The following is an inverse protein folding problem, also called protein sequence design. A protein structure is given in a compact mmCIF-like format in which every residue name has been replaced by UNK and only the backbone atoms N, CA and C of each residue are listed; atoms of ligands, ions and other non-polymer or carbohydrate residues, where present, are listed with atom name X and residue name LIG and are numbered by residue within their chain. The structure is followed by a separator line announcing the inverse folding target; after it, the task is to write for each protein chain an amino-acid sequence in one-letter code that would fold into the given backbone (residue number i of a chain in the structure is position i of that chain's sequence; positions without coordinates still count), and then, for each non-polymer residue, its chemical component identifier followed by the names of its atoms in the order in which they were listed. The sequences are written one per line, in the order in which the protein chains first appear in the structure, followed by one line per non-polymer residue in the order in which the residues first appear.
data_IF_781583062599
#
_entry.id   IF_781583062599
#
_cell.length_a   1.000
_cell.length_b   1.000
_cell.length_c   1.000
_cell.angle_alpha   90.00
_cell.angle_beta   90.00
_cell.angle_gamma   90.00
#
_symmetry.space_group_name_H-M   'P 1'
#
loop_
_entity.id
_entity.type
_entity.pdbx_description
1 polymer ?
#
# COMPACT_ATOMS: atom_id res chain seq x y z
N UNK A 1 32.62 -0.58 -11.45
CA UNK A 1 30.92 -1.11 -11.96
C UNK A 1 30.30 -0.69 -13.32
N UNK A 2 30.35 -1.28 -14.50
CA UNK A 2 29.39 -1.14 -15.34
C UNK A 2 28.08 -1.57 -15.49
N UNK A 3 27.87 -2.79 -14.52
CA UNK A 3 26.26 -3.20 -14.32
C UNK A 3 25.05 -2.85 -14.46
N UNK A 4 25.23 -1.47 -13.66
CA UNK A 4 24.35 -0.27 -13.87
C UNK A 4 24.04 0.65 -14.48
N UNK A 5 25.26 0.67 -15.35
CA UNK A 5 25.30 1.55 -16.59
C UNK A 5 24.14 0.48 -18.20
N UNK A 6 25.14 -1.21 -17.70
CA UNK A 6 24.33 -1.90 -18.93
C UNK A 6 23.04 -2.04 -18.71
N UNK A 7 22.39 -2.26 -17.62
CA UNK A 7 20.82 -2.51 -16.97
C UNK A 7 20.58 -1.31 -17.64
N UNK A 8 20.91 0.27 -17.24
CA UNK A 8 19.77 1.51 -17.43
C UNK A 8 20.37 1.65 -19.00
N UNK A 9 21.20 0.60 -19.74
CA UNK A 9 21.15 1.31 -21.47
C UNK A 9 20.97 -0.48 -22.17
N UNK A 10 20.52 -1.09 -21.82
CA UNK A 10 19.48 -2.44 -22.48
C UNK A 10 18.39 -2.11 -22.36
N UNK A 11 17.52 -2.45 -23.35
CA UNK A 11 15.96 -2.85 -23.34
C UNK A 11 15.62 -3.27 -22.34
N UNK A 12 16.18 -4.67 -22.25
CA UNK A 12 15.57 -5.72 -21.26
C UNK A 12 15.74 -5.10 -19.15
N UNK A 13 17.13 -4.08 -19.56
CA UNK A 13 17.21 -3.82 -17.86
C UNK A 13 16.25 -2.55 -17.60
N UNK A 14 15.64 -1.34 -18.93
CA UNK A 14 15.02 -0.75 -18.91
C UNK A 14 13.40 -1.14 -18.30
N UNK A 15 12.87 -2.32 -19.23
CA UNK A 15 11.73 -2.77 -19.06
C UNK A 15 11.56 -3.92 -17.65
N UNK A 16 12.87 -4.42 -17.36
CA UNK A 16 13.05 -5.03 -15.76
C UNK A 16 12.82 -4.11 -14.73
N UNK A 17 13.35 -2.87 -15.04
CA UNK A 17 13.44 -1.52 -13.77
C UNK A 17 12.08 -1.39 -13.40
N UNK A 18 11.17 -1.02 -14.93
CA UNK A 18 9.92 -0.44 -14.93
C UNK A 18 9.19 -1.49 -14.01
N UNK A 19 9.62 -2.72 -14.48
CA UNK A 19 7.77 -4.15 -14.07
C UNK A 19 8.37 -4.04 -12.74
N UNK A 20 9.32 -3.85 -11.56
CA UNK A 20 9.98 -3.49 -10.62
C UNK A 20 9.82 -2.62 -9.78
N UNK A 21 9.36 -1.58 -10.12
CA UNK A 21 8.89 -0.23 -9.54
C UNK A 21 7.54 -0.49 -9.58
N UNK A 22 6.79 -1.21 -11.08
CA UNK A 22 4.84 -1.36 -10.78
C UNK A 22 5.01 -2.53 -9.76
N UNK A 23 5.77 -3.24 -9.33
CA UNK A 23 5.31 -4.17 -8.54
C UNK A 23 5.38 -3.70 -7.11
N UNK A 24 6.40 -2.90 -6.85
CA UNK A 24 6.99 -2.93 -5.32
C UNK A 24 5.93 -1.51 -5.54
N UNK A 25 5.66 -0.24 -6.57
CA UNK A 25 4.61 0.63 -6.20
C UNK A 25 3.23 0.31 -5.98
N UNK A 26 2.85 -1.20 -6.61
CA UNK A 26 1.39 -1.37 -6.48
C UNK A 26 1.49 -2.17 -4.74
N UNK A 27 2.68 -2.55 -4.52
CA UNK A 27 2.56 -3.38 -2.85
C UNK A 27 2.76 -2.47 -1.74
N UNK A 28 3.21 -1.54 -2.17
CA UNK A 28 2.84 0.17 -1.40
C UNK A 28 1.90 0.57 -1.23
N UNK A 29 1.14 0.60 -2.53
CA UNK A 29 -0.45 1.13 -2.75
C UNK A 29 -1.18 0.18 -1.72
N UNK A 30 -1.30 -0.89 -2.11
CA UNK A 30 -2.21 -1.82 -1.27
C UNK A 30 -1.94 -1.76 -0.01
N UNK A 31 -0.65 -1.77 0.51
CA UNK A 31 -0.55 -1.73 2.17
C UNK A 31 -1.00 -0.73 2.50
N UNK A 32 -1.05 0.51 1.97
CA UNK A 32 -1.49 1.81 2.44
C UNK A 32 -3.26 2.19 2.45
N UNK A 33 -3.54 1.24 1.35
CA UNK A 33 -5.13 1.11 0.99
C UNK A 33 -5.62 0.57 2.19
N UNK A 34 -5.16 -0.97 2.94
CA UNK A 34 -5.93 -1.43 3.26
C UNK A 34 -5.49 -1.12 4.90
N UNK A 35 -4.30 -0.26 5.39
CA UNK A 35 -3.94 -0.10 6.57
C UNK A 35 -5.19 1.35 6.61
N UNK A 36 -5.48 1.88 5.46
CA UNK A 36 -6.79 3.33 5.56
C UNK A 36 -7.94 2.56 5.93
N UNK A 37 -8.60 1.86 5.37
CA UNK A 37 -9.43 1.21 5.34
C UNK A 37 -9.75 0.37 6.82
N UNK A 38 -8.83 -0.63 7.01
CA UNK A 38 -9.26 -1.06 8.53
C UNK A 38 -9.09 0.09 9.80
N UNK A 39 -8.73 0.99 9.42
CA UNK A 39 -8.68 2.56 10.58
C UNK A 39 -10.18 2.88 10.41
N UNK A 40 -11.11 3.13 9.01
CA UNK A 40 -12.12 3.49 9.07
C UNK A 40 -12.94 2.64 10.16
N UNK A 41 -12.94 1.43 9.72
CA UNK A 41 -13.61 0.27 9.91
C UNK A 41 -13.57 0.21 11.47
N UNK A 42 -12.25 0.08 12.12
CA UNK A 42 -11.91 0.30 13.56
C UNK A 42 -13.02 1.31 14.23
N UNK A 43 -13.21 2.81 13.72
CA UNK A 43 -13.18 4.16 13.86
C UNK A 43 -14.73 4.03 13.67
N UNK A 44 -15.39 3.12 12.88
CA UNK A 44 -16.95 3.25 12.83
C UNK A 44 -17.57 2.39 13.52
N UNK A 45 -16.42 0.93 14.13
CA UNK A 45 -17.19 -0.02 15.15
C UNK A 45 -16.96 0.74 16.69
N UNK A 46 -16.16 1.40 16.53
CA UNK A 46 -16.02 2.15 18.21
C UNK A 46 -17.17 3.45 18.56
N UNK A 47 -17.65 4.37 17.09
CA UNK A 47 -18.74 4.72 17.59
C UNK A 47 -19.69 4.59 17.47
N UNK A 48 -20.14 3.35 17.03
CA UNK A 48 -21.47 2.20 17.48
C UNK A 48 -20.98 1.23 18.52
N UNK A 49 -19.98 1.11 19.01
CA UNK A 49 -19.87 0.57 20.74
C UNK A 49 -20.10 1.58 21.79
N UNK A 50 -19.38 2.82 21.06
CA UNK A 50 -20.15 4.12 22.26
C UNK A 50 -21.53 4.75 22.26
N UNK A 51 -21.65 4.60 21.07
CA UNK A 51 -22.99 4.61 20.88
C UNK A 51 -24.30 3.32 21.42
N UNK A 52 -23.58 3.06 21.43
CA UNK A 52 -24.46 1.45 22.06
C UNK A 52 -24.54 1.14 23.59
N UNK A 53 -23.31 1.44 24.20
CA UNK A 53 -22.73 1.88 25.56
C UNK A 53 -23.40 3.27 26.12
N UNK A 54 -23.66 4.40 25.43
CA UNK A 54 -24.52 5.44 26.19
C UNK A 54 -26.31 5.04 25.56
N UNK A 55 -26.52 4.24 25.12
CA UNK A 55 -28.18 3.62 25.32
C UNK A 55 -28.55 2.78 26.18
N UNK A 56 -27.59 2.27 26.97
CA UNK A 56 -27.58 1.53 27.60
C UNK A 56 -27.69 2.52 29.65
N UNK A 57 -27.10 3.18 29.34
CA UNK A 57 -27.17 4.40 30.75
C UNK A 57 -28.41 4.74 30.52
#
# INVERSE_FOLDING_TARGET
MHALIDFFSTDYGILSALVLATTIGMLVFYISYFMKHIRQDTEAAEQAARAAAGRSA
#
